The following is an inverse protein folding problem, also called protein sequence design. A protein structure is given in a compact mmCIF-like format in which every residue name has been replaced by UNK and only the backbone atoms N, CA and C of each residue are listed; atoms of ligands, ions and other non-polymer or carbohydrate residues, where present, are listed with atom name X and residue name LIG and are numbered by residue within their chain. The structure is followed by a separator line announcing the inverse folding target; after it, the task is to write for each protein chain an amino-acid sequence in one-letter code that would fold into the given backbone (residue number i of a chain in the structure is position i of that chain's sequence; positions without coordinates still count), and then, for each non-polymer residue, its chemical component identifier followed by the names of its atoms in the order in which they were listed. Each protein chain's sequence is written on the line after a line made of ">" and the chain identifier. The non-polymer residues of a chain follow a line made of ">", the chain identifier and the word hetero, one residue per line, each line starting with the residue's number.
data_IF_571696443296
#
_entry.id   IF_571696443296
#
_cell.length_a   1.000
_cell.length_b   1.000
_cell.length_c   1.000
_cell.angle_alpha   90.00
_cell.angle_beta   90.00
_cell.angle_gamma   90.00
#
_symmetry.space_group_name_H-M   'P 1'
#
loop_
_entity.id
_entity.type
_entity.pdbx_description
1 polymer ?
#
# COMPACT_ATOMS: atom_id res chain seq x y z
N UNK A 1 45.19 23.76 -11.96
CA UNK A 1 44.22 22.57 -11.91
C UNK A 1 43.15 23.03 -12.85
N UNK A 2 43.33 21.82 -13.98
CA UNK A 2 42.43 22.16 -15.33
C UNK A 2 40.93 21.25 -14.85
N UNK A 3 40.76 21.98 -15.38
CA UNK A 3 38.79 21.73 -15.60
C UNK A 3 38.13 20.27 -14.97
N UNK A 4 37.16 20.18 -14.57
CA UNK A 4 35.88 19.22 -14.00
C UNK A 4 34.98 18.83 -15.55
N UNK A 5 35.02 17.74 -15.65
CA UNK A 5 34.05 17.64 -16.89
C UNK A 5 32.36 17.74 -16.33
N UNK A 6 32.03 18.82 -17.09
CA UNK A 6 30.71 18.29 -16.38
C UNK A 6 29.57 17.54 -16.36
N UNK A 7 28.38 18.09 -14.96
CA UNK A 7 27.49 17.41 -15.07
C UNK A 7 26.59 17.25 -15.96
N UNK A 8 26.48 16.52 -17.04
CA UNK A 8 25.38 15.86 -17.62
C UNK A 8 24.22 15.10 -17.48
N UNK A 9 22.90 14.78 -16.89
CA UNK A 9 22.51 13.58 -16.66
C UNK A 9 21.16 14.28 -17.19
N UNK A 10 20.94 13.99 -18.23
CA UNK A 10 20.34 14.87 -19.32
C UNK A 10 20.00 13.25 -20.49
N UNK A 11 19.75 12.10 -20.35
CA UNK A 11 18.97 11.72 -21.43
C UNK A 11 17.67 11.53 -21.55
N UNK A 12 16.62 12.00 -22.28
CA UNK A 12 15.47 12.44 -22.98
C UNK A 12 14.62 11.19 -23.11
N UNK A 13 12.99 10.97 -23.19
CA UNK A 13 12.34 10.24 -22.20
C UNK A 13 12.78 8.75 -23.73
N UNK A 14 12.49 7.55 -23.43
CA UNK A 14 12.63 6.40 -24.05
C UNK A 14 11.21 6.62 -24.62
N UNK A 15 10.53 6.74 -25.99
CA UNK A 15 9.67 6.86 -26.63
C UNK A 15 9.78 5.28 -26.89
N UNK A 16 8.94 4.20 -26.49
CA UNK A 16 9.00 2.37 -26.13
C UNK A 16 8.56 2.91 -27.63
N UNK A 17 8.91 2.11 -28.99
CA UNK A 17 8.01 2.24 -29.97
C UNK A 17 7.25 1.33 -29.88
N UNK A 18 6.15 1.61 -29.97
CA UNK A 18 4.72 1.03 -30.02
C UNK A 18 4.88 -0.77 -30.87
N UNK A 19 4.64 -1.32 -29.69
CA UNK A 19 4.16 -2.97 -30.00
C UNK A 19 5.62 -3.83 -28.82
N UNK A 20 6.66 -2.78 -28.26
CA UNK A 20 7.40 -3.63 -27.29
C UNK A 20 6.56 -4.04 -25.91
N UNK A 21 6.89 -5.15 -26.24
CA UNK A 21 5.99 -6.08 -24.67
C UNK A 21 7.14 -5.62 -23.71
N UNK A 22 6.45 -4.69 -22.89
CA UNK A 22 6.97 -4.11 -21.35
C UNK A 22 7.21 -4.94 -20.27
N UNK A 23 6.70 -6.78 -20.74
CA UNK A 23 6.92 -7.49 -19.71
C UNK A 23 7.57 -8.66 -20.50
N UNK A 24 8.40 -9.12 -20.03
CA UNK A 24 9.41 -10.28 -20.03
C UNK A 24 8.56 -11.45 -19.60
N UNK A 25 8.66 -12.76 -20.45
CA UNK A 25 8.37 -14.10 -20.10
C UNK A 25 8.42 -14.64 -18.37
N UNK A 26 9.66 -13.80 -17.75
CA UNK A 26 9.80 -14.59 -16.30
C UNK A 26 9.42 -13.76 -15.53
N UNK A 27 8.99 -12.08 -16.08
CA UNK A 27 7.81 -11.50 -15.28
C UNK A 27 6.45 -12.15 -15.26
N UNK A 28 5.88 -12.57 -16.18
CA UNK A 28 4.78 -13.28 -15.92
C UNK A 28 4.77 -14.66 -14.94
N UNK A 29 5.79 -15.35 -15.15
CA UNK A 29 6.14 -16.74 -14.29
C UNK A 29 5.76 -16.13 -12.98
N UNK A 30 7.12 -15.27 -12.71
CA UNK A 30 7.30 -14.62 -11.20
C UNK A 30 5.95 -14.33 -10.57
N UNK A 31 5.03 -13.52 -11.67
CA UNK A 31 3.91 -13.11 -10.95
C UNK A 31 2.60 -14.45 -10.80
N UNK A 32 2.64 -15.01 -11.74
CA UNK A 32 2.36 -16.18 -11.28
C UNK A 32 2.11 -16.45 -9.99
N UNK A 33 3.59 -17.41 -10.14
CA UNK A 33 4.36 -18.07 -8.63
C UNK A 33 3.67 -16.65 -7.39
N UNK A 34 4.18 -15.54 -7.42
CA UNK A 34 3.22 -14.47 -6.40
C UNK A 34 1.97 -14.67 -5.84
N UNK A 35 0.83 -14.93 -7.14
CA UNK A 35 -0.13 -14.55 -6.60
C UNK A 35 -0.71 -16.53 -6.45
N UNK A 36 0.51 -17.33 -6.77
CA UNK A 36 -0.26 -18.81 -6.29
C UNK A 36 0.43 -18.53 -5.05
N UNK A 37 1.56 -18.06 -4.71
CA UNK A 37 1.97 -18.14 -3.08
C UNK A 37 1.26 -17.20 -1.98
N UNK A 38 0.73 -16.20 -2.54
CA UNK A 38 -0.46 -14.87 -1.71
C UNK A 38 -1.59 -15.34 -1.90
N UNK A 39 -2.33 -16.69 -1.59
CA UNK A 39 -3.85 -16.53 -1.77
C UNK A 39 -4.48 -15.43 -1.68
N UNK A 40 -5.65 -15.00 -2.05
CA UNK A 40 -6.35 -13.79 -1.45
C UNK A 40 -6.86 -13.72 -0.64
N UNK A 41 -6.77 -13.33 0.55
CA UNK A 41 -7.47 -13.19 1.65
C UNK A 41 -8.39 -12.00 1.96
N UNK A 42 -9.58 -12.52 2.34
CA UNK A 42 -10.98 -11.95 2.40
C UNK A 42 -10.44 -10.94 3.64
N UNK A 43 -10.10 -9.31 3.62
CA UNK A 43 -10.39 -8.84 4.61
C UNK A 43 -11.72 -8.03 4.92
N UNK A 44 -12.86 -8.51 6.17
CA UNK A 44 -13.69 -7.76 6.25
C UNK A 44 -13.33 -6.51 6.92
N UNK A 45 -13.76 -5.28 6.56
CA UNK A 45 -13.71 -4.32 7.08
C UNK A 45 -14.82 -4.14 8.12
N UNK A 46 -14.65 -4.07 9.58
CA UNK A 46 -15.87 -3.87 10.94
C UNK A 46 -16.16 -2.89 10.71
N UNK A 47 -17.65 -2.20 10.75
CA UNK A 47 -18.22 -1.56 10.45
C UNK A 47 -19.14 -1.00 11.25
N UNK A 48 -19.47 -0.11 12.35
CA UNK A 48 -20.52 0.01 13.11
C UNK A 48 -21.61 0.53 12.44
N UNK A 49 -22.60 0.11 13.22
CA UNK A 49 -24.22 0.64 12.79
C UNK A 49 -24.09 1.99 12.27
N UNK A 50 -23.47 2.64 13.09
CA UNK A 50 -23.69 3.97 12.17
C UNK A 50 -22.62 4.19 10.59
N UNK A 51 -22.52 3.32 9.78
CA UNK A 51 -21.54 3.69 8.92
C UNK A 51 -20.38 3.52 8.82
N UNK A 52 -19.60 4.22 10.14
CA UNK A 52 -18.16 3.98 10.09
C UNK A 52 -17.25 3.27 10.59
N UNK A 53 -16.07 3.56 10.08
CA UNK A 53 -15.17 1.87 10.71
C UNK A 53 -14.89 1.88 12.38
N UNK A 54 -15.13 0.53 12.37
CA UNK A 54 -15.33 0.10 13.90
C UNK A 54 -13.66 0.18 13.81
N UNK A 55 -13.28 0.71 15.65
CA UNK A 55 -14.35 1.63 16.50
C UNK A 55 -14.54 3.16 15.74
N UNK A 56 -15.57 3.69 15.84
CA UNK A 56 -16.33 4.95 15.98
C UNK A 56 -16.52 5.49 16.64
N UNK A 57 -16.32 6.99 16.69
CA UNK A 57 -16.15 7.67 18.15
C UNK A 57 -16.77 7.44 18.97
N UNK A 58 -18.66 7.07 19.03
CA UNK A 58 -18.96 6.64 20.04
C UNK A 58 -18.28 5.62 20.62
N UNK A 59 -18.05 4.24 19.89
CA UNK A 59 -17.21 3.12 20.60
C UNK A 59 -16.16 3.59 21.39
N UNK A 60 -15.76 4.60 20.56
CA UNK A 60 -14.11 5.01 21.58
C UNK A 60 -14.96 5.90 22.85
N UNK A 61 -15.39 6.80 23.20
CA UNK A 61 -15.73 7.41 23.91
C UNK A 61 -16.18 6.07 25.00
N UNK A 62 -17.08 5.53 24.89
CA UNK A 62 -17.44 4.25 25.87
C UNK A 62 -16.49 3.75 26.23
N UNK A 63 -15.30 3.17 25.71
CA UNK A 63 -14.56 2.39 25.75
C UNK A 63 -13.54 3.24 26.89
N UNK A 64 -13.67 4.62 26.33
CA UNK A 64 -12.53 5.32 27.36
C UNK A 64 -13.30 5.67 28.93
N UNK A 65 -14.75 6.09 28.93
CA UNK A 65 -15.60 5.87 29.99
C UNK A 65 -15.43 4.87 30.87
N UNK A 66 -15.68 3.29 30.14
CA UNK A 66 -15.41 2.16 31.15
C UNK A 66 -14.26 1.98 31.80
N UNK A 67 -13.46 2.46 30.81
CA UNK A 67 -11.11 2.22 31.23
C UNK A 67 -11.18 3.35 32.41
N UNK A 68 -11.64 4.28 32.11
CA UNK A 68 -11.95 5.12 33.51
C UNK A 68 -12.26 4.86 34.54
N UNK A 69 -13.83 4.09 34.52
CA UNK A 69 -14.15 4.05 35.61
C UNK A 69 -13.50 2.46 36.32
N UNK A 70 -13.37 2.20 35.60
CA UNK A 70 -12.53 0.37 36.08
C UNK A 70 -11.18 1.48 36.78
N UNK A 71 -10.78 2.15 36.84
CA UNK A 71 -9.79 2.80 37.07
C UNK A 71 -9.38 3.65 38.82
N UNK A 72 -10.98 3.61 38.54
CA UNK A 72 -11.41 4.53 40.20
C UNK A 72 -11.68 3.37 41.28
N UNK A 73 -11.31 1.75 40.63
CA UNK A 73 -12.05 1.04 41.67
C UNK A 73 -10.70 0.16 42.53
#
# INVERSE_FOLDING_TARGET
>A
MPDRPDDQPTDPPSRHPPGQRLVSEQDVEDADDTLFAHPPRVVRRWVCGCGRDYPCTDVLFARLVKATAEAEQ
#
